data_IF_678796824153
#
_entry.id   IF_678796824153
#
_cell.length_a   1.000
_cell.length_b   1.000
_cell.length_c   1.000
_cell.angle_alpha   90.00
_cell.angle_beta   90.00
_cell.angle_gamma   90.00
#
_symmetry.space_group_name_H-M   'P 1'
#
loop_
_entity.id
_entity.type
_entity.pdbx_description
1 polymer ?
#
# COMPACT_ATOMS: atom_id res chain seq x y z
N UNK A 1 -16.35 -9.05 13.73
CA UNK A 1 -17.73 -7.90 12.60
C UNK A 1 -16.75 -7.39 11.66
N UNK A 2 -18.26 -7.96 10.81
CA UNK A 2 -17.58 -7.63 9.21
C UNK A 2 -17.43 -5.94 9.02
N UNK A 3 -16.19 -5.77 7.98
CA UNK A 3 -16.48 -4.28 7.98
C UNK A 3 -17.01 -3.74 7.14
N UNK A 4 -17.80 -2.99 6.72
CA UNK A 4 -18.86 -2.58 5.90
C UNK A 4 -18.78 -2.84 4.44
N UNK A 5 -16.95 -2.86 4.08
CA UNK A 5 -16.83 -2.87 2.70
C UNK A 5 -15.64 -4.05 2.37
N UNK A 6 -16.31 -5.45 2.74
CA UNK A 6 -15.57 -6.36 2.79
C UNK A 6 -16.02 -7.35 2.04
N UNK A 7 -15.86 -7.64 0.57
CA UNK A 7 -16.81 -8.72 -0.23
C UNK A 7 -16.86 -9.90 0.76
N UNK A 8 -17.56 -11.02 -0.34
CA UNK A 8 -17.62 -11.99 0.40
C UNK A 8 -16.88 -13.05 -0.93
N UNK A 9 -16.07 -14.20 -0.38
CA UNK A 9 -15.65 -15.50 -1.12
C UNK A 9 -16.69 -16.30 -0.82
N UNK A 10 -17.28 -17.03 -1.76
CA UNK A 10 -18.08 -18.30 -1.82
C UNK A 10 -17.22 -19.63 -2.13
N UNK A 11 -17.57 -20.89 -1.62
CA UNK A 11 -16.39 -22.22 -2.40
C UNK A 11 -17.91 -22.94 -2.13
N UNK A 12 -17.89 -23.39 -3.43
CA UNK A 12 -18.78 -24.43 -3.77
C UNK A 12 -18.24 -25.68 -4.50
N UNK A 13 -18.97 -26.60 -4.66
CA UNK A 13 -18.90 -28.04 -5.83
C UNK A 13 -19.22 -27.29 -7.46
N UNK A 14 -18.49 -28.34 -8.74
CA UNK A 14 -19.01 -27.50 -9.56
C UNK A 14 -20.36 -27.09 -9.89
N UNK A 15 -21.22 -26.14 -10.45
CA UNK A 15 -22.49 -26.27 -10.57
C UNK A 15 -22.80 -26.77 -11.35
N UNK A 16 -24.16 -27.14 -11.91
CA UNK A 16 -24.38 -28.18 -12.97
C UNK A 16 -24.15 -29.73 -13.04
N UNK A 17 -23.30 -29.65 -11.88
CA UNK A 17 -22.58 -31.14 -12.40
C UNK A 17 -22.96 -32.57 -12.63
N UNK A 18 -22.98 -32.57 -13.65
CA UNK A 18 -23.43 -34.29 -14.01
C UNK A 18 -22.13 -35.65 -13.62
N UNK A 19 -22.60 -36.25 -12.36
CA UNK A 19 -21.65 -37.40 -12.24
C UNK A 19 -22.02 -38.60 -12.25
N UNK A 20 -22.69 -38.98 -12.44
CA UNK A 20 -23.22 -40.92 -11.88
C UNK A 20 -22.47 -41.68 -10.72
N UNK A 21 -21.04 -41.51 -11.20
CA UNK A 21 -20.50 -42.59 -10.27
C UNK A 21 -19.34 -42.13 -9.58
N UNK A 22 -20.13 -40.75 -8.81
CA UNK A 22 -19.37 -40.10 -7.85
C UNK A 22 -19.32 -40.17 -6.81
N UNK A 23 -18.57 -40.41 -5.44
CA UNK A 23 -18.25 -41.46 -4.37
C UNK A 23 -19.45 -41.06 -3.24
N UNK A 24 -19.62 -39.86 -3.71
CA UNK A 24 -20.71 -38.61 -2.93
C UNK A 24 -22.34 -39.37 -3.51
N UNK A 25 -22.48 -40.24 -3.84
CA UNK A 25 -23.61 -40.41 -4.99
C UNK A 25 -23.53 -39.56 -5.94
N UNK A 26 -24.90 -39.88 -6.90
CA UNK A 26 -24.66 -39.47 -8.21
C UNK A 26 -25.52 -38.26 -8.17
N UNK A 27 -24.74 -37.36 -9.12
CA UNK A 27 -25.33 -35.94 -9.27
C UNK A 27 -25.62 -35.73 -10.55
N UNK A 28 -26.70 -34.74 -10.96
CA UNK A 28 -27.53 -34.66 -12.13
C UNK A 28 -28.18 -33.05 -11.96
N UNK A 29 -27.23 -32.40 -11.71
CA UNK A 29 -27.95 -30.96 -11.61
C UNK A 29 -28.05 -30.39 -12.46
N UNK A 30 -28.72 -29.06 -12.46
CA UNK A 30 -28.69 -27.99 -13.74
C UNK A 30 -28.21 -27.23 -13.17
N UNK A 31 -27.39 -26.75 -14.56
CA UNK A 31 -26.39 -25.23 -14.37
C UNK A 31 -27.12 -24.46 -14.68
N UNK A 32 -28.11 -23.73 -14.98
CA UNK A 32 -28.80 -22.69 -14.92
C UNK A 32 -29.48 -23.05 -13.82
N UNK A 33 -30.23 -23.20 -13.30
CA UNK A 33 -30.66 -23.26 -11.58
C UNK A 33 -29.63 -23.04 -10.80
N UNK A 34 -28.32 -23.55 -11.37
CA UNK A 34 -27.27 -23.27 -10.01
C UNK A 34 -26.94 -21.77 -10.26
N UNK A 35 -26.35 -21.82 -11.09
CA UNK A 35 -26.49 -20.22 -11.69
C UNK A 35 -26.91 -18.89 -11.20
N UNK A 36 -28.30 -18.94 -11.34
CA UNK A 36 -29.44 -18.40 -10.76
C UNK A 36 -29.20 -18.22 -9.22
N UNK A 37 -29.28 -19.29 -8.35
CA UNK A 37 -28.63 -19.56 -6.61
C UNK A 37 -27.50 -18.85 -6.55
N UNK A 38 -26.44 -18.92 -7.51
CA UNK A 38 -25.52 -17.89 -7.20
C UNK A 38 -25.62 -16.50 -7.51
N UNK A 39 -26.06 -16.14 -8.61
CA UNK A 39 -27.10 -14.70 -8.67
C UNK A 39 -27.40 -13.73 -7.38
N UNK A 40 -28.70 -15.05 -7.22
CA UNK A 40 -29.54 -14.52 -5.85
C UNK A 40 -28.96 -14.67 -4.66
N UNK A 41 -27.86 -15.03 -4.27
CA UNK A 41 -26.15 -15.08 -3.19
C UNK A 41 -25.84 -13.51 -3.28
N UNK A 42 -25.99 -13.13 -4.50
CA UNK A 42 -25.61 -11.93 -4.45
C UNK A 42 -24.17 -11.79 -5.09
N UNK A 43 -23.48 -13.31 -6.02
CA UNK A 43 -22.60 -13.04 -6.76
C UNK A 43 -22.47 -12.28 -7.60
N UNK A 44 -21.24 -11.48 -8.15
CA UNK A 44 -20.92 -10.71 -9.27
C UNK A 44 -19.90 -11.50 -10.06
N UNK A 45 -19.56 -12.49 -9.19
CA UNK A 45 -18.04 -13.15 -10.53
C UNK A 45 -18.27 -14.96 -9.93
N UNK A 46 -17.76 -15.67 -11.06
CA UNK A 46 -17.95 -16.64 -11.05
C UNK A 46 -16.33 -17.02 -11.07
N UNK A 47 -15.27 -17.75 -10.47
CA UNK A 47 -13.96 -18.25 -10.88
C UNK A 47 -14.29 -20.07 -10.68
N UNK A 48 -13.71 -20.57 -11.93
CA UNK A 48 -13.91 -22.01 -12.34
C UNK A 48 -12.36 -22.46 -12.18
N UNK A 49 -12.13 -23.46 -11.92
CA UNK A 49 -11.02 -24.28 -11.18
C UNK A 49 -10.45 -25.42 -12.42
N UNK A 50 -11.49 -26.26 -12.54
CA UNK A 50 -11.56 -27.40 -13.47
C UNK A 50 -10.64 -27.06 -14.61
N UNK A 51 -10.24 -27.91 -15.29
CA UNK A 51 -10.07 -28.01 -17.18
C UNK A 51 -11.02 -28.25 -17.92
N UNK A 52 -10.73 -27.81 -19.02
CA UNK A 52 -11.80 -28.41 -20.11
C UNK A 52 -12.04 -30.07 -20.34
N UNK A 53 -11.16 -30.86 -20.16
CA UNK A 53 -11.08 -32.32 -19.89
C UNK A 53 -12.31 -32.55 -18.77
N UNK A 54 -12.00 -31.55 -17.73
CA UNK A 54 -12.95 -31.93 -16.46
C UNK A 54 -14.32 -30.93 -16.96
N UNK A 55 -14.62 -30.60 -17.70
CA UNK A 55 -15.77 -29.65 -18.30
C UNK A 55 -16.50 -30.61 -18.68
N UNK A 56 -15.83 -31.19 -20.01
CA UNK A 56 -16.76 -31.58 -20.37
C UNK A 56 -17.18 -33.18 -19.72
N UNK A 57 -16.28 -34.06 -18.96
CA UNK A 57 -16.61 -35.04 -18.13
C UNK A 57 -17.99 -34.45 -16.92
N UNK A 58 -18.07 -33.20 -16.85
CA UNK A 58 -18.92 -33.33 -15.85
C UNK A 58 -20.26 -32.44 -16.33
N UNK A 59 -20.34 -32.28 -17.96
CA UNK A 59 -21.41 -31.65 -18.69
C UNK A 59 -21.47 -30.43 -18.57
N UNK A 60 -20.23 -29.39 -18.24
CA UNK A 60 -20.98 -28.34 -17.96
C UNK A 60 -19.97 -27.71 -18.94
N UNK A 61 -19.95 -27.73 -20.25
CA UNK A 61 -19.24 -27.30 -21.39
C UNK A 61 -19.36 -25.63 -21.42
N UNK A 62 -20.83 -25.67 -21.62
CA UNK A 62 -21.48 -24.15 -21.55
C UNK A 62 -21.41 -23.05 -20.37
N UNK A 63 -20.50 -23.41 -19.29
CA UNK A 63 -20.38 -22.79 -18.06
C UNK A 63 -20.15 -21.78 -18.08
N UNK A 64 -19.10 -20.63 -19.30
CA UNK A 64 -19.12 -19.58 -19.43
C UNK A 64 -20.50 -18.74 -19.62
N UNK A 65 -21.22 -19.39 -21.19
CA UNK A 65 -21.97 -18.93 -21.40
C UNK A 65 -23.48 -18.34 -20.81
N UNK A 66 -23.69 -20.25 -19.47
CA UNK A 66 -24.69 -19.71 -18.64
C UNK A 66 -24.43 -18.45 -17.52
N UNK A 67 -23.28 -18.60 -17.19
CA UNK A 67 -22.67 -17.80 -16.59
C UNK A 67 -22.73 -16.31 -16.59
N UNK A 68 -22.40 -15.93 -17.69
CA UNK A 68 -22.67 -14.28 -18.59
C UNK A 68 -24.02 -14.36 -18.71
N UNK A 69 -25.03 -14.92 -19.05
CA UNK A 69 -26.38 -15.20 -19.32
C UNK A 69 -27.41 -14.65 -18.36
N UNK A 70 -26.73 -15.37 -17.18
CA UNK A 70 -27.25 -15.01 -15.06
C UNK A 70 -27.07 -13.65 -15.21
N UNK A 71 -25.93 -12.74 -16.27
CA UNK A 71 -25.37 -11.34 -15.26
C UNK A 71 -24.30 -11.38 -14.72
N UNK A 72 -23.63 -12.74 -14.48
CA UNK A 72 -22.08 -13.04 -13.95
C UNK A 72 -20.88 -13.00 -14.72
N UNK A 73 -20.11 -12.41 -14.60
CA UNK A 73 -18.51 -12.21 -14.31
C UNK A 73 -18.07 -13.68 -14.58
N UNK A 74 -16.97 -14.03 -15.72
CA UNK A 74 -16.37 -15.37 -15.15
C UNK A 74 -14.93 -15.32 -15.83
N UNK A 75 -14.67 -16.34 -14.49
CA UNK A 75 -12.74 -16.49 -14.55
C UNK A 75 -12.96 -17.77 -15.21
N UNK A 76 -11.98 -18.61 -16.04
CA UNK A 76 -11.43 -19.82 -16.32
C UNK A 76 -9.97 -19.34 -15.42
N UNK A 77 -9.98 -20.11 -14.80
CA UNK A 77 -8.46 -20.42 -13.47
C UNK A 77 -8.28 -21.99 -13.43
N UNK A 78 -7.82 -22.88 -14.78
CA UNK A 78 -7.88 -24.23 -14.69
C UNK A 78 -6.37 -24.44 -13.57
N UNK A 79 -6.83 -25.80 -13.13
CA UNK A 79 -5.93 -26.07 -11.47
C UNK A 79 -5.90 -27.73 -11.95
N UNK A 80 -4.23 -28.58 -12.31
CA UNK A 80 -5.36 -29.93 -12.41
C UNK A 80 -5.23 -30.65 -11.05
N UNK A 81 -6.35 -31.95 -11.11
CA UNK A 81 -7.12 -32.30 -9.82
C UNK A 81 -5.73 -32.80 -8.76
N UNK A 82 -5.92 -31.98 -7.84
CA UNK A 82 -5.25 -32.58 -6.65
C UNK A 82 -3.95 -31.59 -6.39
N UNK A 83 -3.81 -30.61 -7.48
CA UNK A 83 -2.46 -30.35 -8.02
C UNK A 83 -2.48 -29.02 -7.00
N UNK A 84 -1.54 -28.10 -7.32
CA UNK A 84 -1.14 -26.84 -7.04
C UNK A 84 -1.02 -25.41 -8.19
N UNK A 85 -1.05 -24.21 -8.16
CA UNK A 85 -1.18 -23.58 -9.59
C UNK A 85 0.38 -23.82 -10.17
N UNK A 86 0.66 -24.17 -11.15
CA UNK A 86 2.26 -23.79 -11.84
C UNK A 86 2.45 -22.01 -11.88
N UNK A 87 3.53 -22.26 -12.39
CA UNK A 87 4.30 -21.13 -12.72
C UNK A 87 3.94 -19.93 -14.05
N UNK A 88 2.92 -20.69 -14.85
CA UNK A 88 1.77 -20.02 -16.18
C UNK A 88 1.10 -19.85 -14.96
N UNK A 89 0.27 -20.21 -14.57
CA UNK A 89 -0.55 -20.13 -14.29
C UNK A 89 -0.52 -19.26 -12.53
N UNK A 90 0.29 -18.45 -12.32
CA UNK A 90 0.48 -17.74 -11.48
C UNK A 90 1.02 -16.26 -12.18
N UNK A 91 1.80 -16.77 -13.46
CA UNK A 91 2.05 -15.71 -13.94
C UNK A 91 0.73 -14.63 -14.57
N UNK A 92 -0.29 -15.85 -15.26
CA UNK A 92 -2.24 -15.08 -15.52
C UNK A 92 -2.48 -14.76 -14.20
N UNK A 93 -2.25 -15.28 -12.31
CA UNK A 93 -2.58 -14.16 -11.87
C UNK A 93 -2.38 -12.94 -11.86
N UNK A 94 -0.93 -12.91 -11.86
CA UNK A 94 -0.42 -11.20 -12.02
C UNK A 94 -0.80 -10.73 -12.63
N UNK A 95 -0.71 -11.23 -13.98
CA UNK A 95 -0.96 -9.92 -15.40
C UNK A 95 -2.44 -9.64 -15.43
N UNK A 96 -3.26 -10.45 -15.29
CA UNK A 96 -5.01 -10.63 -15.70
C UNK A 96 -5.99 -10.97 -14.47
N UNK A 97 -5.69 -11.60 -13.44
CA UNK A 97 -6.87 -11.96 -12.96
C UNK A 97 -7.13 -11.61 -11.49
N UNK A 98 -5.70 -11.19 -10.73
CA UNK A 98 -5.41 -10.83 -9.65
C UNK A 98 -6.45 -9.33 -8.99
N UNK A 99 -6.16 -8.12 -10.21
CA UNK A 99 -6.76 -7.29 -10.69
C UNK A 99 -8.33 -7.14 -10.51
N UNK A 100 -8.49 -8.04 -11.02
CA UNK A 100 -10.43 -7.69 -11.32
C UNK A 100 -10.75 -8.55 -10.00
N UNK A 101 -10.17 -9.83 -9.43
CA UNK A 101 -10.63 -10.01 -8.24
C UNK A 101 -11.07 -9.93 -7.20
N UNK A 102 -10.12 -8.91 -6.85
CA UNK A 102 -9.48 -7.87 -5.39
C UNK A 102 -10.92 -6.46 -6.36
N UNK A 103 -10.91 -6.03 -7.10
CA UNK A 103 -11.65 -5.14 -7.76
C UNK A 103 -13.37 -5.48 -7.20
N UNK A 104 -13.71 -6.71 -7.62
CA UNK A 104 -14.79 -7.05 -7.17
C UNK A 104 -15.05 -7.03 -5.67
N UNK A 105 -13.63 -7.79 -4.78
CA UNK A 105 -13.94 -7.56 -3.26
C UNK A 105 -14.27 -6.41 -3.06
N UNK A 106 -13.22 -5.48 -2.89
CA UNK A 106 -13.13 -4.31 -2.57
C UNK A 106 -14.35 -2.77 -2.71
N UNK A 107 -15.24 -3.70 -3.81
CA UNK A 107 -16.66 -2.94 -4.31
C UNK A 107 -17.37 -3.43 -3.27
N UNK A 108 -17.09 -4.35 -2.81
CA UNK A 108 -17.93 -4.96 -1.87
C UNK A 108 -18.65 -6.50 -1.92
N UNK A 109 -18.41 -6.41 -3.25
CA UNK A 109 -19.08 -7.71 -3.92
C UNK A 109 -18.65 -8.66 -3.69
N UNK A 110 -19.29 -10.19 -4.10
CA UNK A 110 -18.93 -11.66 -3.77
C UNK A 110 -19.03 -12.26 -5.32
N UNK A 111 -18.26 -13.10 -5.04
CA UNK A 111 -17.31 -13.82 -5.46
C UNK A 111 -17.49 -15.44 -5.44
N UNK A 112 -17.86 -16.36 -6.41
CA UNK A 112 -17.89 -17.39 -5.99
C UNK A 112 -16.48 -18.42 -6.50
N UNK A 113 -16.10 -19.06 -5.50
CA UNK A 113 -15.00 -20.16 -6.14
C UNK A 113 -14.90 -21.71 -6.43
N UNK A 114 -15.47 -22.06 -7.22
CA UNK A 114 -15.34 -23.63 -7.70
C UNK A 114 -14.64 -24.64 -8.40
N UNK A 115 -14.50 -26.15 -7.35
CA UNK A 115 -13.56 -26.82 -8.75
C UNK A 115 -14.99 -27.89 -8.78
N UNK A 116 -14.35 -29.54 -9.27
CA UNK A 116 -15.28 -30.49 -9.17
C UNK A 116 -15.65 -30.47 -7.62
N UNK A 117 -15.27 -30.56 -6.74
CA UNK A 117 -15.39 -31.16 -5.39
C UNK A 117 -15.66 -30.23 -4.17
N UNK A 118 -15.51 -28.63 -4.92
CA UNK A 118 -15.63 -27.57 -4.13
C UNK A 118 -14.73 -27.87 -2.53
N UNK A 119 -13.08 -28.54 -2.57
CA UNK A 119 -13.03 -28.41 -1.27
C UNK A 119 -11.04 -28.32 -1.69
N UNK A 120 -10.36 -29.36 -2.45
CA UNK A 120 -9.13 -28.56 -2.54
C UNK A 120 -8.52 -27.33 -3.36
N UNK A 121 -8.79 -27.65 -4.30
CA UNK A 121 -8.25 -26.51 -5.24
C UNK A 121 -9.38 -25.56 -4.87
N UNK A 122 -10.57 -25.49 -4.64
CA UNK A 122 -11.76 -23.97 -4.47
C UNK A 122 -10.94 -23.64 -3.06
N UNK A 123 -10.70 -24.05 -2.00
CA UNK A 123 -10.15 -24.18 -0.89
C UNK A 123 -9.47 -23.16 -0.84
N UNK A 124 -8.05 -23.82 -1.68
CA UNK A 124 -6.31 -23.41 -1.68
C UNK A 124 -6.64 -21.65 -2.22
N UNK A 125 -6.75 -21.76 -3.36
CA UNK A 125 -7.83 -20.04 -4.13
C UNK A 125 -8.61 -19.41 -2.94
N UNK A 126 -9.36 -19.85 -2.63
CA UNK A 126 -9.73 -19.04 -1.40
C UNK A 126 -9.10 -18.45 -0.46
N UNK A 127 -8.31 -19.51 -0.01
CA UNK A 127 -7.25 -19.50 1.26
C UNK A 127 -6.02 -18.27 0.67
N UNK A 128 -5.67 -18.52 -1.21
CA UNK A 128 -5.21 -17.69 -1.51
C UNK A 128 -5.20 -16.29 -1.68
N UNK A 129 -6.61 -16.04 -1.85
CA UNK A 129 -7.34 -14.96 -2.03
C UNK A 129 -7.17 -14.11 -0.52
N UNK A 130 -7.22 -14.80 0.46
CA UNK A 130 -7.31 -14.15 1.89
C UNK A 130 -6.10 -13.65 2.26
N UNK A 131 -4.79 -14.44 1.97
CA UNK A 131 -4.00 -14.19 2.33
C UNK A 131 -3.16 -12.98 1.80
N UNK A 132 -3.44 -12.89 0.26
CA UNK A 132 -3.54 -11.66 -0.41
C UNK A 132 -4.41 -10.34 0.23
N UNK A 133 -5.05 -10.31 1.08
CA UNK A 133 -5.96 -9.65 1.90
C UNK A 133 -5.42 -9.27 3.20
N UNK A 134 -4.01 -10.14 3.78
CA UNK A 134 -3.27 -9.87 4.88
C UNK A 134 -4.33 -10.40 6.11
N UNK A 135 -4.37 -11.74 5.87
CA UNK A 135 -4.42 -13.16 6.18
C UNK A 135 -3.27 -13.74 6.69
N UNK A 136 -2.99 -14.19 7.68
CA UNK A 136 -1.77 -14.84 7.53
C UNK A 136 -2.36 -16.44 7.74
N UNK A 137 -1.03 -17.30 6.52
CA UNK A 137 -1.43 -18.72 5.87
C UNK A 137 -2.40 -19.64 6.41
N UNK A 138 -1.83 -19.69 7.87
CA UNK A 138 -2.47 -20.69 8.53
C UNK A 138 -4.19 -19.89 9.12
N UNK A 139 -3.99 -19.23 9.42
CA UNK A 139 -5.83 -18.37 9.55
C UNK A 139 -6.07 -17.95 8.89
N UNK A 140 -5.67 -17.73 7.36
CA UNK A 140 -6.52 -17.71 6.19
C UNK A 140 -6.99 -19.85 5.81
N UNK A 141 -6.46 -20.44 6.14
CA UNK A 141 -6.39 -22.11 5.70
C UNK A 141 -7.86 -22.31 7.23
N UNK A 142 -7.43 -21.62 8.44
CA UNK A 142 -8.86 -22.14 9.73
C UNK A 142 -10.31 -21.47 8.96
N UNK A 143 -9.63 -20.01 8.64
CA UNK A 143 -11.32 -19.58 8.11
C UNK A 143 -11.98 -20.24 6.51
N UNK A 144 -11.17 -20.75 5.76
CA UNK A 144 -11.17 -21.97 4.89
C UNK A 144 -11.99 -22.72 5.09
N UNK A 145 -11.47 -23.48 6.33
CA UNK A 145 -11.94 -24.77 6.68
C UNK A 145 -13.19 -24.22 7.72
N UNK A 146 -13.19 -23.47 8.35
CA UNK A 146 -14.52 -23.11 9.32
C UNK A 146 -15.79 -22.68 8.16
N UNK A 147 -15.12 -22.04 6.63
CA UNK A 147 -16.36 -21.90 5.82
C UNK A 147 -16.92 -23.27 5.50
N UNK A 148 -16.02 -23.94 4.58
CA UNK A 148 -16.10 -25.26 4.33
C UNK A 148 -14.93 -26.16 4.85
N UNK A 149 -15.87 -27.29 5.63
CA UNK A 149 -15.32 -28.74 6.57
C UNK A 149 -14.21 -29.57 5.51
N UNK A 150 -13.40 -29.84 5.67
CA UNK A 150 -12.26 -30.83 4.75
C UNK A 150 -11.88 -29.89 3.65
N UNK A 151 -12.07 -28.58 3.39
CA UNK A 151 -11.41 -28.05 2.47
C UNK A 151 -10.03 -27.84 2.50
N UNK A 152 -8.86 -27.89 1.14
CA UNK A 152 -7.45 -27.39 1.16
C UNK A 152 -7.21 -29.27 1.68
N UNK A 153 -7.17 -29.95 0.60
CA UNK A 153 -7.18 -31.55 1.02
C UNK A 153 -5.95 -32.29 1.15
N UNK A 154 -4.40 -31.65 0.23
CA UNK A 154 -3.26 -31.67 0.13
C UNK A 154 -2.31 -31.51 0.86
N UNK A 155 -1.38 -31.95 1.45
CA UNK A 155 -0.35 -30.85 2.20
C UNK A 155 0.54 -29.87 1.37
N UNK A 156 0.50 -30.23 -0.06
CA UNK A 156 0.93 -29.31 -1.58
C UNK A 156 0.46 -28.02 -1.10
N UNK A 157 -1.31 -28.16 -1.48
CA UNK A 157 -2.14 -27.09 -1.39
C UNK A 157 -2.47 -26.25 0.50
N UNK A 158 -1.58 -26.19 0.97
CA UNK A 158 -1.53 -26.20 2.57
C UNK A 158 0.20 -25.47 2.08
N UNK A 159 1.00 -25.91 2.16
CA UNK A 159 2.18 -25.08 1.85
C UNK A 159 2.25 -24.67 0.73
N UNK A 160 1.37 -24.23 -0.29
CA UNK A 160 1.26 -23.08 -1.42
C UNK A 160 0.36 -22.29 -0.64
N UNK A 161 -0.68 -22.37 0.21
CA UNK A 161 -1.25 -21.12 0.77
C UNK A 161 -0.03 -20.67 1.87
N UNK A 162 0.42 -21.53 2.74
CA UNK A 162 1.68 -20.87 3.87
C UNK A 162 3.05 -20.31 3.07
N UNK A 163 3.12 -20.98 2.25
CA UNK A 163 4.33 -20.56 1.20
C UNK A 163 4.14 -19.24 0.28
N UNK A 164 2.87 -18.90 0.41
CA UNK A 164 2.70 -18.17 -0.68
C UNK A 164 2.46 -16.64 0.42
N UNK A 165 3.57 -16.22 1.02
CA UNK A 165 3.96 -15.05 1.60
C UNK A 165 3.80 -14.16 0.71
N UNK A 166 2.86 -12.95 0.56
CA UNK A 166 3.36 -12.15 -0.02
C UNK A 166 3.66 -12.04 -1.42
N UNK A 167 4.12 -12.41 -2.32
CA UNK A 167 4.36 -12.48 -3.42
C UNK A 167 3.30 -11.39 -3.97
N UNK A 168 3.24 -10.67 -3.24
CA UNK A 168 1.58 -9.26 -3.95
C UNK A 168 3.27 -8.36 -5.00
N UNK A 169 2.69 -8.12 -6.20
CA UNK A 169 2.96 -7.13 -6.94
C UNK A 169 1.62 -6.20 -6.72
N UNK A 170 1.42 -5.56 -5.81
CA UNK A 170 0.19 -4.69 -5.82
C UNK A 170 -0.57 -4.17 -7.19
N UNK A 171 -1.43 -4.06 -7.73
CA UNK A 171 -1.61 -3.06 -8.59
C UNK A 171 -0.71 -1.56 -8.78
N UNK A 172 -0.61 -0.68 -9.82
CA UNK A 172 0.35 0.35 -9.55
C UNK A 172 -0.92 1.22 -8.67
N UNK A 173 -2.34 1.34 -8.89
CA UNK A 173 -2.83 2.64 -8.47
C UNK A 173 -2.85 1.58 -6.42
N UNK A 174 -2.87 0.93 -6.23
CA UNK A 174 -2.57 0.05 -4.76
C UNK A 174 -1.05 0.72 -4.25
N UNK A 175 -0.37 0.63 -4.76
CA UNK A 175 1.34 0.94 -4.77
C UNK A 175 1.39 2.58 -4.12
N UNK A 176 0.36 3.43 -5.38
CA UNK A 176 0.43 4.68 -5.43
C UNK A 176 -0.26 5.25 -4.10
N UNK A 177 -1.53 4.35 -3.85
CA UNK A 177 -2.08 4.91 -2.35
C UNK A 177 -1.80 4.20 -1.09
N UNK A 178 -0.57 3.42 -1.35
CA UNK A 178 -0.01 2.77 -0.25
C UNK A 178 1.03 3.78 -0.18
N UNK A 179 1.49 4.47 -0.64
CA UNK A 179 2.70 5.79 -0.64
C UNK A 179 1.92 6.81 0.38
N UNK A 180 0.48 6.98 -0.03
CA UNK A 180 0.04 7.87 0.58
C UNK A 180 -0.68 7.74 1.71
N UNK A 181 -1.18 6.51 1.95
CA UNK A 181 -1.69 5.87 3.27
C UNK A 181 -0.91 5.77 4.07
N UNK A 182 1.04 5.10 3.79
CA UNK A 182 1.55 4.81 4.85
C UNK A 182 2.29 6.15 5.31
N UNK A 183 2.79 6.80 4.93
CA UNK A 183 3.02 8.12 5.32
C UNK A 183 2.28 8.48 6.08
N UNK A 184 1.18 8.74 6.20
CA UNK A 184 0.23 9.06 7.31
C UNK A 184 0.02 8.17 8.70
N UNK A 185 0.38 6.79 7.89
CA UNK A 185 0.06 5.64 8.98
C UNK A 185 2.17 5.95 9.99
N UNK A 186 2.63 5.99 8.89
CA UNK A 186 3.65 6.08 9.96
C UNK A 186 4.09 7.73 10.79
N UNK A 187 3.77 8.95 10.17
CA UNK A 187 3.49 9.66 11.29
C UNK A 187 2.56 9.89 12.38
N UNK A 188 1.29 9.36 11.98
CA UNK A 188 0.79 8.94 13.14
C UNK A 188 0.65 7.54 14.61
N UNK A 189 1.76 6.78 14.01
CA UNK A 189 2.28 5.92 14.82
C UNK A 189 3.91 6.28 15.06
N UNK A 190 4.46 6.74 15.11
CA UNK A 190 5.38 7.61 15.19
C UNK A 190 5.61 8.92 16.15
N UNK A 191 4.40 9.49 15.91
CA UNK A 191 4.04 10.58 17.50
C UNK A 191 4.30 10.41 18.47
N UNK A 192 4.32 8.95 19.11
CA UNK A 192 4.06 8.59 20.50
C UNK A 192 5.50 8.56 20.73
N UNK A 193 6.90 7.87 20.22
CA UNK A 193 8.18 8.01 20.36
C UNK A 193 8.98 9.18 20.22
N UNK A 194 8.23 10.16 19.21
CA UNK A 194 8.70 11.46 19.07
C UNK A 194 9.97 12.30 20.37
N UNK A 195 10.86 12.37 20.08
CA UNK A 195 12.01 12.99 21.11
C UNK A 195 12.69 12.13 21.74
N UNK A 196 11.91 11.04 21.71
CA UNK A 196 12.81 9.59 23.18
C UNK A 196 13.84 9.12 22.35
N UNK A 197 14.70 8.96 23.43
CA UNK A 197 15.65 8.28 22.89
C UNK A 197 15.43 6.99 22.73
N UNK A 198 16.28 6.37 21.72
CA UNK A 198 16.05 5.20 21.90
C UNK A 198 15.94 4.19 22.55
N UNK A 199 14.85 2.89 22.43
CA UNK A 199 14.71 1.75 23.52
C UNK A 199 14.55 2.56 24.84
N UNK A 200 14.09 3.75 25.18
CA UNK A 200 13.74 4.46 25.89
C UNK A 200 12.62 3.94 26.41
N UNK A 201 11.61 3.38 26.08
CA UNK A 201 10.14 3.24 25.93
C UNK A 201 10.15 1.83 25.59
N UNK A 202 9.27 1.05 26.19
CA UNK A 202 8.67 -0.42 25.50
C UNK A 202 8.47 0.03 23.99
N UNK A 203 8.92 -1.77 23.61
CA UNK A 203 8.80 -1.52 21.82
C UNK A 203 6.85 -1.49 21.44
N UNK A 204 7.71 -0.45 20.84
CA UNK A 204 6.38 0.24 20.03
C UNK A 204 5.74 -0.46 18.97
N UNK A 205 3.97 -0.67 18.73
CA UNK A 205 3.74 -1.72 17.86
C UNK A 205 2.40 -0.85 17.26
N UNK A 206 1.79 -0.09 18.00
CA UNK A 206 -0.15 0.33 17.81
C UNK A 206 0.23 2.11 17.83
N UNK A 207 -0.44 2.64 17.24
CA UNK A 207 -1.55 4.11 16.75
C UNK A 207 -1.80 4.39 18.38
N UNK A 208 -1.60 5.06 19.28
CA UNK A 208 -2.12 5.13 20.84
C UNK A 208 -1.95 6.43 20.95
N UNK A 209 -1.20 7.37 20.01
CA UNK A 209 -1.38 8.57 20.60
C UNK A 209 -0.72 8.77 21.94
N UNK A 210 -0.75 10.41 22.26
CA UNK A 210 0.31 10.49 23.54
C UNK A 210 1.58 11.57 22.92
N UNK A 211 2.68 11.33 22.89
CA UNK A 211 3.98 11.67 22.39
C UNK A 211 4.40 13.01 23.76
N UNK A 212 5.01 13.97 22.83
CA UNK A 212 5.29 15.28 23.25
C UNK A 212 3.92 16.30 23.50
N UNK A 213 3.20 16.22 22.45
CA UNK A 213 2.05 16.86 22.05
C UNK A 213 0.78 16.17 22.71
N UNK A 214 0.90 15.48 23.49
CA UNK A 214 -0.20 14.57 23.86
C UNK A 214 -1.70 14.64 23.12
N UNK A 215 -1.47 13.78 22.26
CA UNK A 215 -1.74 13.72 20.64
C UNK A 215 -2.99 12.77 21.35
N UNK A 216 -4.68 12.96 20.58
CA UNK A 216 -5.02 12.09 20.40
C UNK A 216 -4.72 10.82 19.55
N UNK A 217 -5.29 9.74 19.76
CA UNK A 217 -4.93 8.68 19.09
C UNK A 217 -5.34 8.62 17.90
N UNK A 218 -4.65 8.10 16.65
CA UNK A 218 -4.79 8.66 14.88
C UNK A 218 -4.56 9.94 14.77
N UNK A 219 -3.79 10.94 15.43
CA UNK A 219 -3.90 12.43 15.09
C UNK A 219 -2.88 12.48 14.17
N UNK A 220 -1.93 13.15 13.10
CA UNK A 220 -1.48 13.27 12.35
C UNK A 220 -0.42 14.51 12.78
N UNK A 221 0.97 14.79 12.59
CA UNK A 221 1.47 16.02 12.54
C UNK A 221 1.64 16.86 11.22
N UNK A 222 2.82 17.48 11.13
CA UNK A 222 3.11 18.51 9.85
C UNK A 222 3.39 17.32 8.92
N UNK A 223 3.93 16.21 9.22
CA UNK A 223 4.07 15.90 8.04
C UNK A 223 2.92 15.38 7.10
N UNK A 224 2.12 14.57 7.55
CA UNK A 224 0.58 14.76 6.80
C UNK A 224 0.24 15.61 6.61
N UNK A 225 -0.28 16.36 7.30
CA UNK A 225 -0.55 17.75 6.83
C UNK A 225 0.08 18.53 5.71
N UNK A 226 0.95 18.89 5.73
CA UNK A 226 1.79 19.30 4.42
C UNK A 226 1.72 18.46 3.35
N UNK A 227 1.48 17.16 3.76
CA UNK A 227 1.35 16.35 2.59
C UNK A 227 0.32 16.79 1.60
N UNK A 228 -0.98 16.49 2.63
CA UNK A 228 -2.26 16.88 2.56
C UNK A 228 -2.23 18.06 1.33
N UNK A 229 -2.08 19.47 2.06
CA UNK A 229 -1.59 20.83 1.29
C UNK A 229 -1.00 20.46 0.15
N UNK A 230 0.42 20.02 -0.04
CA UNK A 230 0.86 19.09 -1.40
C UNK A 230 0.30 18.91 -1.88
N UNK A 231 -0.96 17.71 -2.27
CA UNK A 231 -1.78 16.71 -2.56
C UNK A 231 -3.00 17.90 -3.45
N UNK A 232 -3.51 18.45 -2.19
CA UNK A 232 -4.57 19.51 -2.46
C UNK A 232 -3.98 20.72 -3.15
N UNK A 233 -2.86 21.30 -3.42
CA UNK A 233 -2.28 22.24 -4.69
C UNK A 233 -2.14 21.75 -5.83
N UNK A 234 -1.64 20.16 -5.84
CA UNK A 234 -1.62 19.39 -6.93
C UNK A 234 -2.99 19.26 -7.50
N UNK A 235 -3.82 18.85 -6.84
CA UNK A 235 -5.34 18.45 -7.14
C UNK A 235 -5.89 19.90 -7.75
N UNK A 236 -5.50 20.86 -7.31
CA UNK A 236 -6.27 21.67 -7.88
C UNK A 236 -5.63 22.86 -8.74
N UNK A 237 -4.75 22.59 -9.33
CA UNK A 237 -3.92 23.73 -10.55
C UNK A 237 -3.58 22.39 -11.71
N UNK A 238 -3.65 21.10 -11.33
CA UNK A 238 -2.89 19.96 -12.02
C UNK A 238 -1.74 19.50 -13.00
N UNK A 239 -1.00 20.99 -11.67
CA UNK A 239 0.32 21.18 -12.30
C UNK A 239 1.00 21.02 -10.92
N UNK A 240 2.65 21.50 -10.80
CA UNK A 240 3.36 22.42 -9.27
C UNK A 240 3.13 23.73 -10.08
N UNK A 241 2.39 24.14 -8.69
CA UNK A 241 2.41 25.67 -8.92
C UNK A 241 3.01 26.21 -6.88
N UNK A 242 4.15 26.53 -7.25
CA UNK A 242 5.22 26.89 -6.11
C UNK A 242 4.23 27.98 -5.10
N UNK A 243 3.74 29.14 -5.98
CA UNK A 243 3.01 29.84 -5.59
C UNK A 243 1.33 29.95 -4.77
N UNK A 244 1.01 28.93 -5.20
CA UNK A 244 -0.26 28.44 -4.81
C UNK A 244 0.01 27.26 -3.57
N UNK A 245 1.27 26.27 -3.89
CA UNK A 245 1.21 25.70 -2.45
C UNK A 245 2.20 26.30 -1.41
N UNK A 246 2.63 27.67 -1.80
CA UNK A 246 3.06 28.15 -0.33
C UNK A 246 2.06 28.90 0.01
N UNK A 247 0.87 29.15 -0.79
CA UNK A 247 -0.60 29.66 -0.07
C UNK A 247 -0.98 28.31 0.66
N UNK A 248 -0.98 27.43 0.43
CA UNK A 248 -1.90 26.14 0.87
C UNK A 248 -0.82 25.90 2.03
N UNK A 249 0.84 26.10 2.13
CA UNK A 249 1.06 25.85 3.46
C UNK A 249 1.26 26.68 4.24
N UNK A 250 1.11 28.25 4.06
CA UNK A 250 0.55 29.37 5.12
C UNK A 250 -1.15 29.43 5.84
N UNK A 251 -1.99 28.69 4.91
CA UNK A 251 -2.68 28.54 5.26
C UNK A 251 -3.22 27.36 6.45
N UNK A 252 -2.22 26.57 6.15
CA UNK A 252 -1.85 25.46 7.50
C UNK A 252 -1.68 26.15 8.42
N UNK A 253 -0.76 27.18 8.17
CA UNK A 253 0.16 27.54 9.17
C UNK A 253 -0.66 28.57 10.16
N UNK A 254 -1.34 29.14 9.64
CA UNK A 254 -2.37 30.56 10.50
C UNK A 254 -3.39 29.84 10.50
N UNK A 255 -4.40 29.11 9.98
CA UNK A 255 -5.70 28.29 9.93
C UNK A 255 -5.64 27.06 10.82
N UNK A 256 -4.52 25.99 10.55
CA UNK A 256 -4.93 24.30 11.17
C UNK A 256 -5.40 23.66 9.36
N UNK A 257 -5.33 24.55 8.30
CA UNK A 257 -5.71 23.84 7.29
C UNK A 257 -5.31 22.39 7.07
N UNK A 258 -5.71 21.67 6.43
CA UNK A 258 -5.18 20.12 6.38
C UNK A 258 -4.80 19.70 7.71
N UNK A 259 -4.36 19.74 8.80
CA UNK A 259 -4.14 19.37 10.32
C UNK A 259 -5.44 18.28 10.92
N UNK A 260 -4.77 17.53 11.56
CA UNK A 260 -5.95 16.81 12.62
C UNK A 260 -6.80 16.95 13.10
N UNK A 261 -7.18 18.76 13.25
CA UNK A 261 -8.21 19.20 13.63
C UNK A 261 -7.82 19.83 15.07
N UNK A 262 -6.13 20.18 15.22
CA UNK A 262 -5.64 20.53 16.18
C UNK A 262 -5.00 21.90 16.30
N UNK A 263 -5.26 22.33 14.68
CA UNK A 263 -4.16 23.41 14.55
C UNK A 263 -3.02 23.13 13.82
N UNK A 264 -2.39 24.18 13.54
CA UNK A 264 -1.09 24.02 13.33
C UNK A 264 0.18 23.43 14.81
N UNK A 265 0.41 22.65 14.73
CA UNK A 265 1.41 22.42 15.84
C UNK A 265 2.90 21.50 14.85
N UNK A 266 3.85 21.71 15.83
CA UNK A 266 5.15 20.82 15.34
C UNK A 266 5.54 21.08 14.05
N UNK A 267 5.14 22.27 14.18
CA UNK A 267 6.40 22.88 12.79
C UNK A 267 7.87 23.35 12.74
N UNK A 268 8.46 22.66 11.87
CA UNK A 268 9.95 23.04 12.19
C UNK A 268 10.17 24.50 11.44
N UNK A 269 11.57 24.56 12.23
CA UNK A 269 12.06 25.79 12.45
C UNK A 269 12.15 26.59 10.65
N UNK A 270 12.80 25.62 9.80
CA UNK A 270 13.56 25.66 8.54
C UNK A 270 11.82 25.83 7.67
N UNK A 271 10.90 25.25 7.79
CA UNK A 271 9.34 25.65 6.97
C UNK A 271 8.83 26.85 7.96
N UNK A 272 8.96 27.04 9.39
CA UNK A 272 8.06 28.16 9.32
C UNK A 272 9.44 29.58 8.60
N UNK A 273 10.27 29.70 9.19
CA UNK A 273 10.78 30.64 8.74
C UNK A 273 10.87 31.32 6.95
N UNK A 274 10.78 29.85 6.34
CA UNK A 274 10.45 29.96 4.53
C UNK A 274 9.15 30.25 4.49
N UNK A 275 8.09 30.00 5.29
CA UNK A 275 6.67 30.72 5.43
C UNK A 275 6.83 32.10 5.62
N UNK A 276 7.40 32.30 6.56
CA UNK A 276 7.26 34.09 7.20
C UNK A 276 7.98 34.88 5.80
N UNK A 277 9.19 34.12 4.85
CA UNK A 277 10.02 35.16 3.93
C UNK A 277 9.24 35.46 2.74
N UNK A 278 8.29 34.02 2.37
CA UNK A 278 6.97 33.80 1.46
C UNK A 278 6.25 34.81 2.04
N UNK A 279 5.71 35.13 3.05
CA UNK A 279 4.37 36.45 3.07
C UNK A 279 4.95 37.53 3.29
N UNK A 280 6.32 37.47 3.48
CA UNK A 280 7.29 38.99 3.12
C UNK A 280 7.54 39.59 1.64
N UNK A 281 8.14 38.81 0.81
CA UNK A 281 8.63 39.10 -0.37
C UNK A 281 7.47 38.68 -1.28
N UNK A 282 6.57 37.58 -1.10
CA UNK A 282 6.05 36.93 -2.37
C UNK A 282 6.62 35.90 -3.25
N UNK A 283 7.94 35.31 -2.79
CA UNK A 283 8.53 34.88 -3.55
C UNK A 283 8.65 33.20 -3.53
N UNK A 284 7.65 32.16 -4.11
CA UNK A 284 7.28 30.98 -3.54
C UNK A 284 8.70 30.40 -3.28
N UNK A 285 10.01 30.43 -3.96
CA UNK A 285 11.23 29.60 -3.49
C UNK A 285 11.93 30.42 -2.27
N UNK A 286 11.38 30.15 -1.20
CA UNK A 286 11.61 30.72 0.35
C UNK A 286 12.49 29.44 0.91
N UNK A 287 12.90 28.60 0.39
CA UNK A 287 13.92 27.60 1.18
C UNK A 287 15.00 28.48 1.45
N UNK A 288 15.92 28.00 2.99
CA UNK A 288 17.27 28.59 3.29
C UNK A 288 18.14 27.59 2.12
N UNK A 289 18.88 28.04 1.37
CA UNK A 289 19.98 27.41 0.61
C UNK A 289 21.45 27.13 1.87
N UNK A 290 21.19 27.19 3.07
CA UNK A 290 22.42 27.03 3.90
C UNK A 290 22.06 25.45 4.16
N UNK A 291 23.63 24.85 4.01
CA UNK A 291 24.00 23.76 4.38
C UNK A 291 23.01 23.26 5.86
N UNK A 292 23.49 24.37 6.85
CA UNK A 292 23.32 24.28 8.39
C UNK A 292 21.24 24.07 8.27
N UNK A 293 20.42 24.36 7.00
CA UNK A 293 19.07 24.35 7.07
C UNK A 293 18.45 23.19 6.47
N UNK A 294 19.62 22.24 6.14
CA UNK A 294 18.92 20.74 5.52
C UNK A 294 18.15 19.98 6.62
N UNK A 295 17.26 20.27 6.75
CA UNK A 295 16.17 19.54 7.54
C UNK A 295 15.23 18.19 6.37
N UNK A 296 14.18 17.75 7.10
CA UNK A 296 13.66 16.41 6.52
C UNK A 296 12.09 17.32 5.94
N UNK A 297 11.38 18.34 6.47
CA UNK A 297 10.59 18.67 6.26
C UNK A 297 10.43 18.79 4.93
N UNK A 298 11.15 19.02 3.63
CA UNK A 298 10.22 18.29 2.71
C UNK A 298 10.43 17.32 1.71
N UNK A 299 10.80 15.75 2.25
CA UNK A 299 11.70 14.50 2.05
C UNK A 299 9.97 14.16 2.85
N UNK A 300 9.20 14.35 4.20
CA UNK A 300 8.76 13.63 4.73
C UNK A 300 7.36 13.99 4.08
N UNK A 301 6.80 15.19 3.39
CA UNK A 301 5.45 15.25 2.63
C UNK A 301 5.48 14.46 1.22
N UNK A 302 6.61 13.97 0.26
CA UNK A 302 7.21 13.45 -1.38
C UNK A 302 6.13 12.77 -1.77
N UNK A 303 5.32 11.53 -0.75
CA UNK A 303 4.48 10.93 -1.51
C UNK A 303 3.39 11.73 -3.42
N UNK A 304 2.80 12.77 -2.94
CA UNK A 304 2.12 13.22 -3.78
C UNK A 304 2.56 13.57 -5.22
N UNK A 305 3.91 14.40 -4.75
CA UNK A 305 4.59 14.11 -6.01
C UNK A 305 4.95 12.74 -7.10
N UNK A 306 5.24 11.79 -6.48
CA UNK A 306 6.01 10.72 -7.13
C UNK A 306 4.47 10.21 -7.36
N UNK A 307 2.90 10.08 -6.69
CA UNK A 307 1.45 9.76 -7.24
C UNK A 307 1.50 10.58 -8.26
N UNK A 308 1.33 11.51 -8.33
CA UNK A 308 1.32 12.59 -9.58
C UNK A 308 2.11 12.04 -10.81
N UNK A 309 3.14 12.16 -10.53
CA UNK A 309 3.86 12.05 -12.20
C UNK A 309 4.61 10.69 -12.00
N UNK A 310 4.14 9.35 -11.24
CA UNK A 310 4.72 8.20 -11.56
C UNK A 310 5.35 7.33 -13.05
N UNK A 311 3.74 8.29 -14.08
CA UNK A 311 4.49 8.27 -15.20
C UNK A 311 5.55 8.37 -16.04
N UNK A 312 6.66 9.44 -15.34
CA UNK A 312 7.85 9.79 -16.06
C UNK A 312 8.32 10.42 -14.90
N UNK A 313 9.71 9.27 -14.53
CA UNK A 313 10.93 9.45 -13.46
C UNK A 313 11.42 10.80 -13.41
N UNK A 314 11.61 10.96 -14.71
CA UNK A 314 12.65 12.40 -14.56
C UNK A 314 11.48 13.79 -14.15
N UNK A 315 10.13 13.80 -14.75
CA UNK A 315 9.65 14.80 -14.26
C UNK A 315 8.92 14.60 -12.77
N UNK A 316 8.96 13.43 -12.37
CA UNK A 316 8.91 13.22 -10.88
C UNK A 316 9.75 14.17 -9.98
N UNK A 317 11.29 13.67 -10.40
CA UNK A 317 12.53 14.35 -9.65
C UNK A 317 12.40 15.22 -9.94
N UNK A 318 12.09 16.32 -10.87
CA UNK A 318 12.36 17.95 -11.12
C UNK A 318 11.35 18.13 -10.49
N UNK A 319 9.73 17.68 -10.45
CA UNK A 319 8.70 18.09 -9.34
C UNK A 319 9.25 18.20 -7.87
N UNK A 320 9.85 16.98 -7.35
CA UNK A 320 10.27 16.96 -5.63
C UNK A 320 11.48 18.04 -5.85
N UNK A 321 12.40 17.87 -6.51
CA UNK A 321 13.46 19.43 -6.50
C UNK A 321 12.23 20.49 -5.86
N UNK A 322 11.89 21.02 -7.08
CA UNK A 322 10.82 22.26 -6.99
C UNK A 322 9.96 22.42 -5.58
N UNK A 323 9.10 21.68 -5.01
CA UNK A 323 8.73 21.46 -4.26
C UNK A 323 9.38 21.39 -2.99
N UNK A 324 10.53 20.87 -2.74
CA UNK A 324 11.38 21.08 -1.74
C UNK A 324 11.73 22.31 -1.66
N UNK A 325 12.42 23.26 -2.80
CA UNK A 325 12.91 24.66 -2.89
C UNK A 325 11.82 25.39 -2.05
N UNK A 326 10.76 25.68 -2.19
CA UNK A 326 9.52 25.97 -1.62
C UNK A 326 10.10 26.40 -0.05
N UNK A 327 10.71 25.38 0.77
CA UNK A 327 10.58 25.25 2.16
C UNK A 327 11.96 25.15 2.68
N UNK A 328 12.60 24.14 1.32
CA UNK A 328 14.07 23.62 1.94
C UNK A 328 14.90 23.59 0.99
N UNK A 329 16.04 24.49 0.66
CA UNK A 329 16.21 24.80 -0.65
C UNK A 329 18.10 24.81 -0.57
N UNK A 330 18.02 23.82 0.73
CA UNK A 330 19.98 23.46 1.08
C UNK A 330 20.10 22.34 -0.48
N UNK A 331 21.28 22.79 -1.06
CA UNK A 331 21.73 21.01 -2.09
C UNK A 331 20.81 19.78 -1.61
N UNK A 332 21.34 19.01 -0.19
CA UNK A 332 21.33 18.01 0.19
C UNK A 332 20.08 17.69 0.55
N UNK A 333 18.73 18.75 0.70
CA UNK A 333 17.54 18.48 0.72
C UNK A 333 17.13 18.12 -0.71
N UNK A 334 17.11 18.96 -1.64
CA UNK A 334 16.90 18.95 -2.93
C UNK A 334 17.22 17.51 -3.41
N UNK A 335 18.58 17.40 -3.64
CA UNK A 335 18.89 15.79 -3.88
C UNK A 335 18.75 14.93 -3.57
N UNK A 336 18.57 14.91 -2.07
CA UNK A 336 17.40 13.89 -1.21
C UNK A 336 15.87 13.77 -1.94
N UNK A 337 14.85 15.04 -2.18
CA UNK A 337 14.06 14.51 -2.45
C UNK A 337 13.94 14.11 -3.84
N UNK A 338 14.77 14.66 -4.79
CA UNK A 338 14.98 13.67 -6.22
C UNK A 338 15.29 12.20 -5.88
N UNK A 339 16.32 12.08 -5.32
CA UNK A 339 16.87 10.36 -5.08
C UNK A 339 15.45 9.90 -5.01
N UNK A 340 14.31 10.19 -3.57
CA UNK A 340 13.28 9.11 -3.36
C UNK A 340 12.13 9.59 -3.82
N UNK A 341 12.46 10.65 -4.41
CA UNK A 341 11.21 10.34 -5.72
C UNK A 341 10.94 9.22 -7.06
N UNK A 342 12.17 9.04 -7.13
CA UNK A 342 12.64 8.45 -8.30
C UNK A 342 12.66 6.24 -7.54
N UNK A 343 12.89 6.24 -6.29
CA UNK A 343 12.60 5.25 -5.45
C UNK A 343 10.76 5.31 -5.62
N UNK A 344 10.12 5.93 -5.12
CA UNK A 344 8.88 5.95 -4.62
C UNK A 344 8.21 5.65 -6.13
N UNK A 345 8.59 6.58 -7.44
CA UNK A 345 8.32 5.93 -8.84
C UNK A 345 8.06 4.64 -9.26
N UNK A 346 10.09 4.29 -8.90
CA UNK A 346 9.83 2.97 -9.23
C UNK A 346 9.15 1.80 -8.74
N UNK A 347 9.28 1.75 -7.12
CA UNK A 347 7.90 1.15 -6.35
C UNK A 347 6.57 1.30 -6.87
N UNK A 348 6.06 1.96 -7.24
CA UNK A 348 4.70 2.38 -7.76
C UNK A 348 4.82 1.58 -9.16
N UNK A 349 5.61 1.67 -9.89
CA UNK A 349 5.73 1.33 -11.52
C UNK A 349 5.56 -0.16 -10.87
N UNK A 350 6.14 -1.12 -10.01
CA UNK A 350 6.11 -2.14 -9.81
C UNK A 350 6.67 -2.97 -10.02
N UNK A 351 8.24 -2.44 -9.91
CA UNK A 351 9.78 -3.16 -9.29
C UNK A 351 9.84 -3.66 -7.99
N UNK A 352 10.70 -4.73 -7.87
CA UNK A 352 10.67 -5.25 -6.41
C UNK A 352 11.59 -4.70 -5.46
N UNK A 353 11.30 -4.85 -4.33
CA UNK A 353 11.96 -4.09 -3.01
C UNK A 353 13.59 -4.15 -3.25
N UNK A 354 13.96 -5.72 -3.89
CA UNK A 354 15.11 -5.59 -4.47
C UNK A 354 15.77 -4.37 -5.57
N UNK A 355 15.42 -4.69 -6.26
CA UNK A 355 15.18 -3.35 -7.77
C UNK A 355 15.56 -2.00 -7.09
N UNK A 356 14.39 -1.83 -6.25
CA UNK A 356 14.07 -0.39 -6.28
C UNK A 356 15.28 0.24 -5.34
N UNK A 357 15.96 -0.68 -4.53
CA UNK A 357 16.99 -0.36 -3.01
C UNK A 357 18.41 -0.80 -3.96
N UNK A 358 18.13 -1.72 -4.66
CA UNK A 358 19.44 -1.71 -5.51
C UNK A 358 20.69 -0.34 -5.80
N UNK A 359 21.73 -0.73 -5.52
CA UNK A 359 22.99 0.28 -5.70
C UNK A 359 22.61 1.16 -7.18
N UNK A 360 22.79 2.07 -7.47
CA UNK A 360 22.97 3.00 -8.63
C UNK A 360 23.81 3.88 -8.34
N UNK A 361 24.35 4.29 -9.76
CA UNK A 361 25.31 5.46 -9.98
C UNK A 361 24.86 6.71 -9.67
N UNK A 362 25.01 7.57 -9.18
CA UNK A 362 24.14 9.00 -8.44
C UNK A 362 24.63 9.83 -8.69
N UNK A 363 24.67 10.99 -9.33
CA UNK A 363 25.47 12.11 -9.64
C UNK A 363 24.88 13.41 -8.44
N UNK A 364 24.92 13.77 -7.86
CA UNK A 364 24.75 14.59 -6.97
C UNK A 364 25.76 14.92 -5.43
N UNK A 365 24.97 14.91 -4.30
CA UNK A 365 25.69 15.63 -2.91
C UNK A 365 26.33 14.49 -2.67
N UNK A 366 27.47 14.47 -1.62
CA UNK A 366 28.24 12.89 -1.43
C UNK A 366 27.77 12.29 -0.36
N UNK A 367 27.01 13.07 0.27
CA UNK A 367 25.92 11.98 0.82
C UNK A 367 25.00 11.20 0.63
N UNK A 368 23.99 11.53 -0.65
CA UNK A 368 23.01 10.93 -1.07
C UNK A 368 23.50 10.10 -1.88
N UNK A 369 25.04 10.45 -2.60
CA UNK A 369 25.79 9.36 -3.58
C UNK A 369 26.03 8.18 -2.86
N UNK A 370 26.44 8.10 -1.62
CA UNK A 370 26.74 7.19 -0.64
C UNK A 370 26.01 6.51 -0.23
N UNK A 371 24.29 6.95 0.05
CA UNK A 371 23.26 6.23 0.37
C UNK A 371 23.14 5.53 -1.24
N UNK A 372 22.71 6.15 -1.99
CA UNK A 372 22.27 5.70 -3.75
C UNK A 372 23.36 4.06 -3.94
N UNK A 373 24.51 4.26 -3.42
CA UNK A 373 25.51 3.62 -3.93
C UNK A 373 25.96 1.76 -2.86
N UNK A 374 24.76 2.18 -2.29
CA UNK A 374 24.51 1.27 -0.83
C UNK A 374 25.21 1.45 0.44
N UNK A 375 26.02 2.54 0.59
CA UNK A 375 26.57 2.68 1.56
C UNK A 375 26.02 2.20 3.23
N UNK A 376 24.57 1.75 3.06
CA UNK A 376 23.76 1.66 4.05
C UNK A 376 23.83 0.25 4.41
N UNK A 377 24.40 -0.66 3.57
CA UNK A 377 24.32 -2.06 3.62
C UNK A 377 25.05 -2.69 4.78
N UNK A 378 25.97 -2.15 5.19
CA UNK A 378 26.97 -3.06 6.15
C UNK A 378 26.47 -2.20 7.56
N UNK A 379 25.34 -0.91 7.53
CA UNK A 379 25.30 -0.73 8.59
C UNK A 379 24.42 -1.39 9.61
N UNK A 380 24.65 -1.59 10.87
CA UNK A 380 23.57 -1.87 12.35
C UNK A 380 22.66 -1.14 12.24
N UNK A 381 21.83 -0.91 13.16
CA UNK A 381 20.38 -0.65 13.98
C UNK A 381 21.35 0.32 14.69
N UNK A 382 22.36 -0.08 15.53
CA UNK A 382 22.92 1.42 16.26
C UNK A 382 23.74 2.48 15.48
N UNK A 383 24.32 2.09 14.13
CA UNK A 383 24.79 2.81 13.29
C UNK A 383 23.67 3.73 12.71
N UNK A 384 22.24 3.95 12.32
CA UNK A 384 21.45 4.03 11.65
C UNK A 384 21.38 5.44 12.76
N UNK A 385 20.90 6.75 12.28
CA UNK A 385 20.95 8.08 13.21
C UNK A 385 19.01 8.27 12.68
N UNK A 386 18.36 8.42 13.98
CA UNK A 386 17.05 9.20 13.70
C UNK A 386 16.80 10.52 14.07
N UNK A 387 17.34 11.45 13.61
CA UNK A 387 17.20 13.11 13.65
C UNK A 387 16.49 13.67 12.51
N UNK A 388 15.87 15.16 12.83
CA UNK A 388 15.67 15.78 11.97
C UNK A 388 16.46 16.23 10.47
N UNK A 389 17.99 15.85 10.50
CA UNK A 389 18.67 15.90 9.34
C UNK A 389 18.45 14.85 8.24
N UNK A 390 17.87 15.57 7.27
CA UNK A 390 17.52 15.19 5.85
C UNK A 390 18.67 13.60 5.43
N UNK A 391 19.30 13.90 5.39
CA UNK A 391 20.32 12.35 5.09
C UNK A 391 20.22 11.04 5.74
N UNK A 392 20.30 11.68 7.55
CA UNK A 392 20.34 10.86 8.39
C UNK A 392 18.19 10.16 7.97
N UNK A 393 17.96 10.97 7.85
CA UNK A 393 16.40 10.44 7.65
C UNK A 393 15.81 9.46 6.22
N UNK A 394 16.72 10.05 5.44
CA UNK A 394 16.31 9.12 4.07
C UNK A 394 17.27 7.85 4.16
N UNK A 395 18.41 8.14 5.27
CA UNK A 395 18.93 6.59 5.10
C UNK A 395 17.69 5.82 6.48
N UNK A 396 17.91 6.01 7.40
CA UNK A 396 16.83 5.60 8.01
C UNK A 396 16.07 5.01 7.57
N UNK A 397 15.05 5.77 6.82
CA UNK A 397 13.85 5.17 5.91
C UNK A 397 14.25 3.88 4.85
N UNK A 398 15.28 3.67 4.22
CA UNK A 398 15.78 3.16 3.23
C UNK A 398 16.25 1.90 3.79
N UNK A 399 17.07 1.85 4.87
CA UNK A 399 17.62 0.70 5.58
C UNK A 399 16.41 0.21 6.55
N UNK A 400 15.56 0.73 7.10
CA UNK A 400 14.25 0.06 7.76
C UNK A 400 13.43 -0.68 6.60
N UNK A 401 13.27 -0.22 5.70
CA UNK A 401 12.47 -1.03 4.37
C UNK A 401 13.37 -2.45 3.96
N UNK A 402 14.99 -2.24 3.63
CA UNK A 402 15.80 -2.88 3.81
C UNK A 402 15.88 -3.87 4.55
N UNK A 403 15.62 -3.75 5.64
CA UNK A 403 15.63 -5.15 6.54
C UNK A 403 13.72 -5.46 7.37
N UNK A 404 13.68 -5.41 6.15
CA UNK A 404 12.45 -5.97 7.18
C UNK A 404 11.79 -6.44 5.50
N UNK A 405 10.65 -7.41 5.78
CA UNK A 405 10.07 -7.98 4.54
C UNK A 405 7.93 -8.01 4.58
N UNK A 406 7.69 -7.09 5.44
CA UNK A 406 6.73 -6.51 5.47
C UNK A 406 6.43 -4.97 5.80
N UNK A 407 5.54 -4.37 5.23
CA UNK A 407 5.07 -2.90 5.64
C UNK A 407 5.60 -2.71 7.59
N UNK A 408 4.48 -3.56 8.26
CA UNK A 408 4.37 -3.43 9.57
C UNK A 408 5.70 -3.69 10.03
N UNK A 409 6.51 -4.42 9.70
CA UNK A 409 7.99 -4.79 9.98
C UNK A 409 8.94 -3.46 9.82
N UNK A 410 8.63 -2.70 8.58
CA UNK A 410 9.58 -1.65 8.59
C UNK A 410 8.91 -0.64 9.04
N UNK A 411 8.26 -0.20 9.32
CA UNK A 411 7.00 0.71 10.16
C UNK A 411 7.78 1.19 11.93
N UNK A 412 7.94 -0.76 12.19
CA UNK A 412 7.80 -0.77 13.72
C UNK A 412 9.61 -0.33 14.34
N UNK A 413 10.34 -0.81 12.49
CA UNK A 413 11.26 -0.47 13.02
C UNK A 413 12.23 0.58 13.02
N UNK A 414 11.28 1.45 12.39
CA UNK A 414 11.25 3.09 11.80
C UNK A 414 11.18 3.93 13.04
N UNK A 415 10.12 3.82 13.88
CA UNK A 415 9.56 4.31 14.86
C UNK A 415 10.20 4.09 16.21
N UNK A 416 10.74 2.78 16.06
CA UNK A 416 11.76 2.37 17.06
C UNK A 416 13.04 2.80 17.48
N UNK A 417 13.44 3.51 16.71
CA UNK A 417 14.36 4.10 16.59
C UNK A 417 14.36 5.51 17.19
N UNK A 418 13.52 5.84 17.71
CA UNK A 418 13.12 6.94 18.48
C UNK A 418 13.61 8.30 17.66
N UNK A 419 14.40 9.49 18.58
CA UNK A 419 14.23 10.64 17.79
C UNK A 419 13.46 11.28 17.20
N UNK A 420 13.42 11.25 15.71
CA UNK A 420 12.33 12.24 15.25
C UNK A 420 11.58 11.24 14.41
N UNK A 421 10.47 10.46 15.16
CA UNK A 421 10.33 9.13 15.27
C UNK A 421 9.20 9.38 14.07
N UNK A 422 8.28 10.07 14.22
CA UNK A 422 7.35 10.25 13.14
C UNK A 422 7.46 10.68 11.99
N UNK A 423 8.45 11.18 11.35
CA UNK A 423 9.13 11.89 10.40
C UNK A 423 9.90 10.91 9.94
N UNK A 424 10.74 10.06 10.58
CA UNK A 424 11.07 8.41 10.06
C UNK A 424 10.09 7.74 9.53
N UNK A 425 9.34 7.38 10.28
CA UNK A 425 7.75 6.63 10.48
C UNK A 425 7.49 6.96 9.10
N UNK A 426 7.06 8.86 8.75
CA UNK A 426 6.06 8.93 7.59
C UNK A 426 7.34 8.47 6.10
N UNK A 427 8.31 8.73 6.16
CA UNK A 427 9.42 8.64 4.77
C UNK A 427 9.42 7.04 4.79
N UNK A 428 9.43 6.45 6.07
CA UNK A 428 9.79 4.65 5.85
C UNK A 428 8.40 4.12 5.23
N UNK A 429 7.31 4.55 5.80
CA UNK A 429 5.93 4.96 5.31
C UNK A 429 5.05 4.82 3.75
N UNK A 430 6.04 6.02 3.09
CA UNK A 430 5.98 6.33 1.83
C UNK A 430 6.50 5.25 1.34
N UNK A 431 7.89 4.89 0.99
CA UNK A 431 8.27 3.24 0.30
C UNK A 431 7.97 2.74 0.63
N UNK A 432 7.84 2.07 2.25
CA UNK A 432 6.91 0.55 2.37
C UNK A 432 5.62 0.69 1.73
N UNK A 433 4.94 1.53 1.46
CA UNK A 433 3.62 1.48 1.24
C UNK A 433 3.76 1.45 -0.46
N UNK A 434 4.51 2.08 -1.07
CA UNK A 434 5.00 2.28 -2.30
C UNK A 434 5.43 0.75 -3.15
N UNK A 435 6.39 -0.62 -1.96
CA UNK A 435 6.47 -1.45 -2.59
C UNK A 435 5.61 -2.42 -1.96
N UNK A 436 4.81 -2.71 -1.02
CA UNK A 436 3.63 -3.42 -0.32
C UNK A 436 2.79 -2.93 -0.77
N UNK A 437 1.90 -2.20 -1.27
CA UNK A 437 0.28 -1.58 -1.27
C UNK A 437 -0.45 -1.33 0.41
N UNK A 438 -1.61 -1.07 -0.11
CA UNK A 438 -2.22 -0.47 0.86
C UNK A 438 -3.11 -1.97 1.40
N UNK A 439 -3.12 -2.65 0.95
CA UNK A 439 -3.41 -4.12 1.63
C UNK A 439 -2.29 -4.82 2.61
N UNK A 440 -0.79 -4.91 2.36
CA UNK A 440 -0.09 -4.75 3.69
C UNK A 440 0.17 -3.97 4.62
N UNK A 441 -1.08 -3.02 4.38
CA UNK A 441 -0.82 -1.97 5.87
C UNK A 441 -2.26 -2.51 6.63
N UNK A 442 -1.34 -3.31 8.20
CA UNK A 442 -2.81 -3.61 9.21
C UNK A 442 -3.97 -2.81 9.32
N UNK A 443 -4.99 -3.64 9.37
CA UNK A 443 -6.30 -2.97 9.32
C UNK A 443 -6.73 -2.01 11.02
N UNK A 444 -5.80 -2.65 11.64
CA UNK A 444 -6.31 -2.03 13.16
C UNK A 444 -4.90 -0.65 13.26
N UNK A 445 -4.22 -0.32 11.89
CA UNK A 445 -3.70 1.16 11.65
C UNK A 445 -4.73 1.93 10.86
N UNK A 446 -5.14 1.46 10.20
CA UNK A 446 -6.11 2.15 9.42
C UNK A 446 -7.47 2.30 10.42
N UNK A 447 -7.87 1.36 10.87
CA UNK A 447 -9.16 1.80 11.58
C UNK A 447 -8.67 2.85 12.92
N UNK A 448 -7.68 3.01 13.14
CA UNK A 448 -6.41 3.67 14.31
C UNK A 448 -6.56 5.25 13.20
N UNK A 449 -6.92 5.55 12.72
CA UNK A 449 -6.39 6.88 11.89
C UNK A 449 -7.84 7.87 12.46
N UNK A 450 -7.42 9.05 12.58
CA UNK A 450 -8.41 10.02 12.68
C UNK A 450 -9.04 10.08 11.09
N UNK A 451 -9.60 9.68 10.84
CA UNK A 451 -9.68 9.77 9.23
C UNK A 451 -10.34 11.20 8.90
N UNK A 452 -10.08 11.61 7.68
CA UNK A 452 -10.80 12.14 6.39
C UNK A 452 -11.12 11.23 5.62
N UNK A 453 -10.81 10.02 5.46
CA UNK A 453 -11.14 8.76 4.52
C UNK A 453 -11.40 9.72 3.17
N UNK A 454 -13.17 10.40 3.14
CA UNK A 454 -13.45 10.75 1.63
C UNK A 454 -12.23 12.07 1.28
N UNK A 455 -12.20 12.72 1.98
CA UNK A 455 -11.31 13.85 1.32
C UNK A 455 -9.44 13.36 0.99
N UNK A 456 -9.24 12.65 1.29
CA UNK A 456 -8.41 11.92 1.16
C UNK A 456 -8.24 10.89 -0.16
N UNK A 457 -9.00 10.25 -0.31
CA UNK A 457 -9.73 9.21 -1.38
C UNK A 457 -9.69 10.17 -2.70
N UNK A 458 -10.43 11.16 -2.28
CA UNK A 458 -10.78 12.28 -3.28
C UNK A 458 -9.25 12.86 -3.72
N UNK A 459 -8.76 13.47 -3.12
CA UNK A 459 -7.04 14.07 -3.49
C UNK A 459 -6.38 13.04 -4.16
N UNK A 460 -6.45 11.75 -3.85
CA UNK A 460 -5.94 10.42 -4.31
C UNK A 460 -5.95 10.33 -5.39
N UNK A 461 -7.55 9.95 -5.98
CA UNK A 461 -8.13 10.20 -7.59
C UNK A 461 -7.96 11.23 -7.96
N UNK A 462 -7.83 12.23 -7.55
CA UNK A 462 -7.73 13.78 -8.49
C UNK A 462 -6.28 13.37 -8.86
N UNK A 463 -5.23 13.22 -8.10
CA UNK A 463 -3.96 13.33 -8.58
C UNK A 463 -3.08 12.14 -9.52
N UNK A 464 -3.85 11.46 -8.97
CA UNK A 464 -3.62 9.47 -9.55
C UNK A 464 -3.89 9.66 -11.26
N UNK A 465 -4.95 9.83 -11.55
CA UNK A 465 -5.60 10.07 -12.72
C UNK A 465 -5.34 10.80 -13.63
N UNK A 466 -4.59 12.03 -13.02
CA UNK A 466 -4.17 13.03 -14.20
C UNK A 466 -2.40 12.43 -14.19
N UNK A 467 -1.96 11.69 -13.62
CA UNK A 467 -0.57 11.25 -13.67
C UNK A 467 -0.59 10.02 -14.98
N UNK A 468 -1.55 9.17 -15.31
CA UNK A 468 -1.15 8.44 -16.39
C UNK A 468 -1.35 8.38 -17.81
#
# INVERSE_FOLDING_TARGET
MKSPASGAIGITFCPGKKQANAMTGAWNRDLDIDMKAVKEWGATLVITLITQDEMAILGVEEIETVALANGLDWLHMPIDDYSIPDEQWNTNWQNSWHSHIHEVLDSGDKLLVHCKGGLGRAGAIAAKILTERGFEGEKAIELVRKARHGAIETKGQEDFVIKNKLFHNPPKKDRARGAMLGLMIGDALGTTLEFSARDANPHHTEIIGGGPFSLPKGAYTDDTAMALALAGSIATKGELDEQHLMGCFVNWWRNGAYSSGLGCFDIGITTRDALARFEKTGNPIAGSTSPSSAGNGSLMRLSPVAVRWHGDIEIAMEMARRQSATTHGAPECLDACEYFASLLVKAINGETKEDVLAPIIWHGEPAITEIASGGWHAKTRNDIKSTGYVIDSIEAAIWCVANSDSFEEALILAVNLGGDADTIGAITGQLAGAIWGTRAIPPRWVDGLETRDAELHALFESIYSAGG
#
